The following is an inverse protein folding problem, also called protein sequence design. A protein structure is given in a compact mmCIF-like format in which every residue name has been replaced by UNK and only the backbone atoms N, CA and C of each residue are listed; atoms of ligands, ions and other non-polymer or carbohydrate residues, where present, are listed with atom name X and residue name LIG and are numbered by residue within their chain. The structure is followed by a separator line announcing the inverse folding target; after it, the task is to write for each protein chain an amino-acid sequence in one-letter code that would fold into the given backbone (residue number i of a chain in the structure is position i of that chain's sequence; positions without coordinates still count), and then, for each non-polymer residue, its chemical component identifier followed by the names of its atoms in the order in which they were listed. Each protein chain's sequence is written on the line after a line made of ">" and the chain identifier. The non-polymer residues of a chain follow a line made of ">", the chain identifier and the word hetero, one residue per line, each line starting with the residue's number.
data_IF_924672956606
#
_entry.id   IF_924672956606
#
_cell.length_a   1.000
_cell.length_b   1.000
_cell.length_c   1.000
_cell.angle_alpha   90.00
_cell.angle_beta   90.00
_cell.angle_gamma   90.00
#
_symmetry.space_group_name_H-M   'P 1'
#
loop_
_entity.id
_entity.type
_entity.pdbx_description
1 polymer ?
#
# COMPACT_ATOMS: atom_id res chain seq x y z
N UNK A 1 31.23 -11.74 -63.47
CA UNK A 1 29.74 -12.18 -62.68
C UNK A 1 29.87 -13.36 -62.08
N UNK A 2 29.37 -12.99 -60.44
CA UNK A 2 29.72 -13.74 -59.37
C UNK A 2 28.52 -13.12 -58.61
N UNK A 3 27.49 -13.94 -58.25
CA UNK A 3 26.68 -12.41 -57.07
C UNK A 3 27.00 -13.37 -55.38
N UNK A 4 27.32 -12.14 -54.88
CA UNK A 4 27.75 -11.82 -53.39
C UNK A 4 26.49 -12.23 -53.33
N UNK A 5 25.94 -13.07 -52.37
CA UNK A 5 24.50 -13.65 -51.68
C UNK A 5 25.18 -12.72 -50.12
N UNK A 6 24.03 -11.71 -49.80
CA UNK A 6 23.79 -11.45 -48.52
C UNK A 6 22.69 -12.15 -47.60
N UNK A 7 23.52 -12.93 -46.60
CA UNK A 7 23.23 -13.40 -45.56
C UNK A 7 22.74 -12.32 -44.31
N UNK A 8 21.44 -11.75 -44.55
CA UNK A 8 20.74 -11.16 -43.24
C UNK A 8 20.40 -12.32 -42.05
N UNK A 9 21.18 -11.84 -40.90
CA UNK A 9 21.28 -12.59 -39.71
C UNK A 9 20.03 -12.04 -38.86
N UNK A 10 18.98 -12.57 -38.98
CA UNK A 10 17.77 -12.12 -38.41
C UNK A 10 18.02 -12.89 -36.96
N UNK A 11 18.25 -11.96 -35.98
CA UNK A 11 18.50 -11.74 -34.49
C UNK A 11 16.86 -11.69 -34.16
N UNK A 12 16.37 -13.13 -33.95
CA UNK A 12 15.56 -12.86 -33.07
C UNK A 12 15.51 -12.92 -31.53
N UNK A 13 14.87 -11.68 -30.96
CA UNK A 13 14.86 -11.26 -29.41
C UNK A 13 13.68 -12.01 -29.31
N UNK A 14 14.06 -13.15 -28.38
CA UNK A 14 13.33 -14.18 -27.45
C UNK A 14 12.89 -13.14 -26.28
N UNK A 15 11.72 -12.47 -26.09
CA UNK A 15 10.85 -12.03 -25.02
C UNK A 15 11.41 -13.35 -24.20
N UNK A 16 10.91 -12.82 -22.82
CA UNK A 16 10.32 -13.90 -22.04
C UNK A 16 9.73 -14.01 -21.68
N UNK A 17 8.70 -14.72 -21.91
CA UNK A 17 7.46 -14.95 -21.57
C UNK A 17 7.47 -16.13 -20.08
N UNK A 18 7.14 -15.08 -19.19
CA UNK A 18 6.96 -15.61 -17.89
C UNK A 18 6.39 -17.24 -17.56
N UNK A 19 7.07 -17.85 -17.39
CA UNK A 19 6.75 -19.30 -17.38
C UNK A 19 6.11 -19.22 -16.21
N UNK A 20 5.04 -19.86 -16.12
CA UNK A 20 3.84 -19.83 -14.39
C UNK A 20 5.17 -21.23 -13.89
N UNK A 21 5.76 -20.96 -12.54
CA UNK A 21 6.13 -21.53 -11.68
C UNK A 21 6.05 -22.67 -11.44
N UNK A 22 5.19 -23.72 -11.81
CA UNK A 22 4.39 -24.52 -11.05
C UNK A 22 5.32 -25.75 -10.04
N UNK A 23 4.45 -25.51 -9.09
CA UNK A 23 5.12 -26.10 -7.74
C UNK A 23 4.31 -27.24 -7.31
N UNK A 24 4.66 -28.42 -6.87
CA UNK A 24 3.73 -29.06 -6.41
C UNK A 24 3.49 -28.93 -4.79
N UNK A 25 1.85 -28.93 -3.84
CA UNK A 25 1.44 -29.02 -2.73
C UNK A 25 1.04 -30.65 -2.79
N UNK A 26 1.20 -31.55 -2.11
CA UNK A 26 0.83 -32.71 -1.73
C UNK A 26 0.45 -33.56 -3.13
N UNK A 27 -0.63 -33.62 -3.30
CA UNK A 27 -0.98 -33.96 -5.45
C UNK A 27 -1.32 -33.22 -5.72
N UNK A 28 -1.10 -31.64 -5.40
CA UNK A 28 -1.81 -30.35 -6.04
C UNK A 28 -0.64 -30.15 -7.25
N UNK A 29 -0.66 -29.56 -8.31
CA UNK A 29 -0.05 -28.12 -8.77
C UNK A 29 -0.04 -27.11 -8.66
N UNK A 30 0.52 -26.35 -8.02
CA UNK A 30 0.06 -24.70 -8.11
C UNK A 30 0.92 -23.56 -8.58
N UNK A 31 0.64 -22.66 -9.22
CA UNK A 31 1.52 -21.49 -9.48
C UNK A 31 2.27 -20.63 -8.26
N UNK A 32 3.10 -20.49 -8.35
CA UNK A 32 3.65 -19.64 -7.23
C UNK A 32 3.72 -18.34 -7.13
N UNK A 33 3.13 -17.94 -8.46
CA UNK A 33 2.45 -16.40 -8.28
C UNK A 33 1.46 -16.05 -7.96
N UNK A 34 0.75 -17.31 -7.53
CA UNK A 34 -1.24 -17.16 -7.13
C UNK A 34 -1.34 -17.70 -5.87
N UNK A 35 -0.08 -18.59 -5.10
CA UNK A 35 -0.55 -19.51 -4.26
C UNK A 35 0.80 -19.47 -3.37
N UNK A 36 0.70 -19.37 -2.36
CA UNK A 36 2.11 -20.32 -1.52
C UNK A 36 1.57 -21.34 -0.46
N UNK A 37 2.09 -22.90 -0.68
CA UNK A 37 2.32 -24.06 0.16
C UNK A 37 2.58 -24.22 1.44
N UNK A 38 1.56 -24.89 2.45
CA UNK A 38 1.70 -24.53 4.23
C UNK A 38 1.67 -25.91 4.18
N UNK A 39 2.83 -26.39 4.69
CA UNK A 39 3.17 -27.88 5.06
C UNK A 39 2.98 -29.02 4.23
N UNK A 40 3.46 -28.87 2.60
CA UNK A 40 2.80 -29.85 1.83
C UNK A 40 1.62 -30.21 1.34
N UNK A 41 0.59 -29.56 2.60
CA UNK A 41 -0.91 -30.22 2.52
C UNK A 41 -2.17 -28.82 2.25
N UNK A 42 -1.67 -27.78 2.08
CA UNK A 42 -2.02 -26.71 2.28
C UNK A 42 -1.93 -25.04 1.18
N UNK A 43 -3.15 -25.12 0.18
CA UNK A 43 -2.70 -23.25 -0.18
C UNK A 43 -3.62 -22.42 0.14
N UNK A 44 -2.38 -21.07 0.58
CA UNK A 44 -3.61 -20.23 0.55
C UNK A 44 -3.14 -19.51 -1.04
N UNK A 45 -4.16 -18.46 -1.33
CA UNK A 45 -3.93 -17.67 -2.21
C UNK A 45 -2.77 -16.65 -1.64
N UNK A 46 -2.20 -15.92 -2.82
CA UNK A 46 -1.88 -14.48 -2.92
C UNK A 46 -2.95 -13.41 -2.97
N UNK A 47 -2.88 -12.54 -2.15
CA UNK A 47 -3.97 -11.49 -2.20
C UNK A 47 -3.24 -10.25 -1.80
N UNK A 48 -3.83 -9.46 -3.14
CA UNK A 48 -3.12 -7.94 -3.32
C UNK A 48 -2.16 -8.25 -2.73
N UNK A 49 -1.11 -9.17 -3.22
CA UNK A 49 0.45 -8.75 -3.56
C UNK A 49 0.97 -9.34 -1.59
N UNK A 50 0.16 -9.94 -0.95
CA UNK A 50 0.32 -10.72 0.55
C UNK A 50 0.15 -12.05 0.39
N UNK A 51 1.11 -13.26 0.29
CA UNK A 51 1.11 -14.17 0.48
C UNK A 51 0.62 -14.51 1.90
N UNK A 52 -1.04 -15.21 1.57
CA UNK A 52 -1.70 -15.07 2.81
C UNK A 52 -0.80 -16.32 3.89
N UNK A 53 -0.91 -16.06 4.81
CA UNK A 53 -0.61 -17.27 6.02
C UNK A 53 -1.68 -18.47 6.37
N UNK A 54 -1.48 -19.38 6.78
CA UNK A 54 -2.27 -20.31 7.63
C UNK A 54 -1.96 -20.19 9.35
N UNK A 55 -3.62 -20.49 8.98
CA UNK A 55 -3.74 -21.19 10.83
C UNK A 55 -4.57 -21.83 10.91
N UNK A 56 -4.50 -23.12 11.41
CA UNK A 56 -5.86 -23.84 11.77
C UNK A 56 -6.65 -24.29 10.78
N UNK A 57 -6.76 -24.54 9.46
CA UNK A 57 -7.45 -24.79 8.53
C UNK A 57 -8.09 -23.21 7.51
N UNK A 58 -7.66 -22.05 8.06
CA UNK A 58 -7.48 -20.94 7.16
C UNK A 58 -6.32 -20.20 7.07
N UNK A 59 -6.50 -19.37 5.54
CA UNK A 59 -5.87 -18.42 5.38
C UNK A 59 -6.11 -17.34 5.94
N UNK A 60 -5.09 -15.89 6.20
CA UNK A 60 -5.01 -14.97 6.52
C UNK A 60 -4.45 -14.14 6.90
N UNK A 61 -5.05 -12.33 6.60
CA UNK A 61 -4.01 -11.73 5.93
C UNK A 61 -3.23 -11.02 7.27
N UNK A 62 -1.60 -11.07 7.45
CA UNK A 62 -1.23 -10.68 8.78
C UNK A 62 -0.99 -9.73 8.87
N UNK A 63 -1.38 -8.36 8.24
CA UNK A 63 -1.39 -7.24 8.51
C UNK A 63 -3.03 -6.83 8.96
N UNK A 64 -3.54 -7.86 9.63
CA UNK A 64 -4.79 -7.83 10.11
C UNK A 64 -5.39 -8.87 11.14
N UNK A 65 -4.50 -10.10 11.08
CA UNK A 65 -4.38 -10.96 12.10
C UNK A 65 -3.32 -11.47 12.38
N UNK A 66 -3.41 -12.18 13.48
CA UNK A 66 -2.04 -13.66 14.12
C UNK A 66 -2.62 -14.93 14.45
N UNK A 67 -1.47 -15.86 14.26
CA UNK A 67 -1.77 -17.08 14.98
C UNK A 67 -1.51 -17.29 16.06
N UNK A 68 -1.94 -17.39 17.20
CA UNK A 68 -1.32 -18.12 18.61
C UNK A 68 -2.13 -19.35 19.23
N UNK A 69 -1.05 -20.29 19.29
CA UNK A 69 -1.61 -21.53 19.94
C UNK A 69 -2.68 -22.18 18.66
N UNK A 70 -2.61 -22.30 17.74
CA UNK A 70 -3.56 -22.56 16.56
C UNK A 70 -4.71 -21.90 16.40
N UNK A 71 -5.05 -20.32 17.67
CA UNK A 71 -5.85 -19.61 17.62
C UNK A 71 -5.56 -18.22 16.66
N UNK A 72 -6.66 -18.33 15.70
CA UNK A 72 -6.65 -17.18 15.30
C UNK A 72 -7.58 -16.24 15.58
N UNK A 73 -6.84 -15.10 15.69
CA UNK A 73 -7.43 -13.70 16.14
C UNK A 73 -6.65 -12.54 15.31
N UNK A 74 -7.70 -10.94 16.03
CA UNK A 74 -7.47 -9.72 14.95
C UNK A 74 -6.13 -9.69 16.12
N UNK A 75 -5.10 -8.43 15.45
CA UNK A 75 -4.01 -7.86 15.90
C UNK A 75 -4.73 -7.31 16.80
N UNK A 76 -4.05 -6.34 17.97
CA UNK A 76 -4.60 -5.21 18.46
C UNK A 76 -4.64 -3.73 17.63
N UNK A 77 -5.38 -3.11 17.83
CA UNK A 77 -5.66 -2.04 17.04
C UNK A 77 -4.47 -1.00 17.51
N UNK A 78 -3.82 0.26 16.88
CA UNK A 78 -3.44 0.97 17.49
C UNK A 78 -3.60 1.79 18.48
N UNK A 79 -2.29 2.09 19.40
CA UNK A 79 -2.78 3.51 20.16
C UNK A 79 -3.21 4.29 19.59
N UNK A 80 -4.38 5.27 20.01
CA UNK A 80 -5.34 6.07 19.07
C UNK A 80 -4.67 7.61 19.25
N UNK A 81 -2.77 7.73 20.23
CA UNK A 81 -2.22 8.46 20.76
C UNK A 81 -0.61 8.53 20.19
N UNK A 82 -0.40 7.57 19.60
CA UNK A 82 0.64 6.71 18.92
C UNK A 82 0.86 7.34 17.81
N UNK A 83 1.35 8.28 16.99
CA UNK A 83 1.86 8.46 15.46
C UNK A 83 2.22 7.90 15.32
N UNK A 84 2.01 6.99 13.83
CA UNK A 84 2.72 6.11 13.33
C UNK A 84 2.76 6.53 11.31
N UNK A 85 4.35 5.88 10.91
CA UNK A 85 3.92 6.27 9.56
C UNK A 85 4.02 4.87 8.67
N UNK A 86 3.85 4.83 7.42
CA UNK A 86 3.55 4.11 6.56
C UNK A 86 4.59 3.55 5.37
N UNK A 87 4.93 2.38 4.78
CA UNK A 87 6.12 2.08 4.24
C UNK A 87 4.97 0.79 3.45
N UNK A 88 5.63 1.58 2.03
CA UNK A 88 5.20 0.09 0.95
C UNK A 88 5.54 -1.41 1.36
N UNK A 89 4.65 -2.23 1.26
CA UNK A 89 5.43 -3.81 1.15
C UNK A 89 4.72 -4.55 -0.01
N UNK A 90 5.51 -5.01 -0.75
CA UNK A 90 5.59 -5.53 -1.85
C UNK A 90 7.02 -6.18 -2.21
N UNK A 91 7.51 -7.28 -1.39
CA UNK A 91 8.64 -7.75 -2.34
C UNK A 91 8.87 -7.66 -3.44
N UNK A 92 8.12 -7.66 -4.61
CA UNK A 92 8.58 -8.53 -5.68
C UNK A 92 8.49 -6.93 -6.36
N UNK A 93 8.10 -5.96 -5.91
CA UNK A 93 8.19 -4.51 -6.75
C UNK A 93 8.81 -3.26 -6.20
N UNK A 94 9.85 -2.62 -7.37
CA UNK A 94 10.81 -1.40 -6.36
C UNK A 94 10.24 -0.83 -5.45
N UNK A 95 8.98 -0.38 -5.36
CA UNK A 95 8.07 0.16 -4.51
C UNK A 95 8.33 -0.11 -2.86
N UNK A 96 8.64 -1.85 -2.47
CA UNK A 96 8.93 -2.51 -1.68
C UNK A 96 9.73 -1.14 -0.67
N UNK A 97 9.35 -1.55 0.53
CA UNK A 97 10.26 -0.54 1.78
C UNK A 97 10.33 1.39 1.14
N UNK A 98 9.37 1.73 0.35
CA UNK A 98 9.52 2.80 0.16
C UNK A 98 8.24 3.28 1.52
N UNK A 99 8.95 4.82 1.74
CA UNK A 99 7.79 5.68 2.56
C UNK A 99 6.67 6.08 1.50
N UNK A 100 5.46 6.25 2.54
CA UNK A 100 4.09 6.80 2.17
C UNK A 100 4.36 8.25 2.45
N UNK A 101 4.11 9.17 1.65
CA UNK A 101 4.46 10.48 1.74
C UNK A 101 3.20 11.31 0.95
N UNK A 102 2.55 12.27 1.70
CA UNK A 102 1.91 13.09 2.08
C UNK A 102 2.07 14.55 0.89
N UNK A 103 1.78 14.67 -0.03
CA UNK A 103 2.09 16.17 -0.70
C UNK A 103 0.61 16.43 -1.26
N UNK A 104 0.63 18.13 -1.21
CA UNK A 104 -0.68 18.23 -2.31
C UNK A 104 -1.80 18.00 -1.68
N UNK A 105 -2.35 17.35 -0.66
CA UNK A 105 -3.62 16.66 -0.28
C UNK A 105 -3.95 14.96 -0.73
N UNK A 106 -2.47 14.99 -1.34
CA UNK A 106 -2.75 13.17 -1.86
C UNK A 106 -1.59 12.00 -1.05
N UNK A 107 -2.04 10.86 -0.22
CA UNK A 107 -0.86 10.24 -0.16
C UNK A 107 0.00 9.60 -1.96
N UNK A 108 1.44 9.20 -1.71
CA UNK A 108 2.36 8.84 -2.59
C UNK A 108 3.04 7.89 -1.50
N UNK A 109 3.38 7.04 -2.84
CA UNK A 109 4.50 5.97 -2.34
C UNK A 109 5.76 5.89 -3.17
N UNK A 110 7.07 6.54 -2.20
CA UNK A 110 8.61 7.02 -2.56
C UNK A 110 8.40 8.47 -2.95
N UNK A 111 7.39 9.03 -2.36
CA UNK A 111 7.88 10.68 -2.74
C UNK A 111 8.42 11.52 -1.81
N UNK A 112 7.81 12.90 -1.76
CA UNK A 112 8.52 13.32 -0.70
C UNK A 112 7.14 14.30 0.02
N UNK A 113 7.47 14.13 1.89
CA UNK A 113 6.51 14.66 1.96
C UNK A 113 6.65 16.41 2.36
N UNK A 114 5.31 17.05 1.97
CA UNK A 114 5.26 18.47 2.02
C UNK A 114 4.60 19.05 2.99
N UNK A 115 5.12 19.36 4.00
CA UNK A 115 5.09 20.63 5.33
C UNK A 115 5.29 21.62 5.03
N UNK A 116 4.53 22.59 5.81
CA UNK A 116 3.94 24.00 5.67
C UNK A 116 4.53 24.30 7.30
N UNK A 117 5.52 24.66 7.75
CA UNK A 117 5.31 25.58 9.16
C UNK A 117 5.49 27.30 9.08
N UNK A 118 5.24 27.47 9.98
CA UNK A 118 5.10 29.30 9.57
C UNK A 118 6.20 29.46 10.96
N UNK A 119 7.44 29.81 10.26
CA UNK A 119 8.78 29.73 11.57
C UNK A 119 8.48 30.90 11.79
N UNK A 120 8.31 32.02 11.10
CA UNK A 120 8.03 33.51 11.67
C UNK A 120 7.55 33.72 13.17
N UNK A 121 6.13 33.07 12.88
CA UNK A 121 5.40 32.89 13.88
C UNK A 121 5.65 31.56 15.16
N UNK A 122 6.15 30.89 15.08
CA UNK A 122 6.56 29.63 15.75
C UNK A 122 8.06 29.44 16.41
N UNK A 123 8.67 29.96 15.66
CA UNK A 123 9.96 29.72 15.63
C UNK A 123 10.25 28.13 15.51
N UNK A 124 11.31 27.98 16.47
CA UNK A 124 12.19 26.46 16.73
C UNK A 124 10.84 24.91 16.76
N UNK A 125 9.79 25.87 17.42
CA UNK A 125 9.03 24.87 17.37
C UNK A 125 8.35 23.93 15.89
N UNK A 126 8.49 24.27 14.96
CA UNK A 126 8.68 23.83 13.46
C UNK A 126 9.07 22.23 13.97
N UNK A 127 8.54 21.23 13.49
CA UNK A 127 9.51 19.71 13.01
C UNK A 127 9.69 20.07 11.89
N UNK A 128 10.98 18.97 11.93
CA UNK A 128 11.79 19.24 10.32
C UNK A 128 10.73 18.76 9.04
N UNK A 129 9.04 18.04 9.18
CA UNK A 129 8.29 18.07 8.34
C UNK A 129 8.61 17.32 7.32
N UNK A 130 9.61 16.06 7.08
CA UNK A 130 9.61 15.67 6.64
C UNK A 130 9.41 14.12 5.83
N UNK A 131 8.49 13.77 7.52
CA UNK A 131 7.88 12.28 7.16
C UNK A 131 6.41 12.71 6.90
N UNK A 132 5.98 11.76 6.68
CA UNK A 132 4.04 11.57 6.74
C UNK A 132 3.51 10.84 8.34
N UNK A 133 3.40 10.99 9.47
CA UNK A 133 2.73 11.02 10.27
C UNK A 133 1.35 10.69 10.77
N UNK A 134 0.85 9.83 10.83
CA UNK A 134 -0.71 9.74 11.36
C UNK A 134 -1.07 8.93 12.20
N UNK A 135 -2.60 9.00 12.70
CA UNK A 135 -2.91 8.56 13.96
C UNK A 135 -4.56 7.75 13.42
N UNK A 136 -4.65 6.39 13.81
CA UNK A 136 -5.78 5.69 13.24
C UNK A 136 -6.50 5.78 14.93
N UNK A 137 -7.92 5.53 14.59
CA UNK A 137 -9.04 5.32 15.93
C UNK A 137 -10.22 5.40 15.01
N UNK A 138 -11.39 4.12 15.93
CA UNK A 138 -12.68 4.14 15.53
C UNK A 138 -12.71 3.83 13.85
N UNK A 139 -11.48 3.47 12.94
CA UNK A 139 -12.33 3.27 11.16
C UNK A 139 -12.21 4.51 10.89
N UNK A 140 -11.43 5.92 11.45
CA UNK A 140 -11.11 6.89 11.05
C UNK A 140 -9.47 7.37 10.97
N UNK A 141 -8.56 7.69 10.04
CA UNK A 141 -7.30 8.30 10.18
C UNK A 141 -7.23 9.82 10.14
N UNK A 142 -6.51 10.26 10.66
CA UNK A 142 -5.95 11.92 11.14
C UNK A 142 -4.66 11.77 10.37
N UNK A 143 -3.63 13.38 9.73
CA UNK A 143 -2.50 13.25 9.69
C UNK A 143 -1.84 14.02 11.28
N UNK A 144 -0.49 13.49 11.53
CA UNK A 144 -0.35 14.09 12.62
C UNK A 144 0.15 15.18 12.55
N UNK A 145 -0.62 16.36 12.73
CA UNK A 145 -0.28 18.15 12.48
C UNK A 145 -0.34 18.56 13.60
N UNK A 146 -0.14 19.74 13.45
CA UNK A 146 -0.11 21.02 14.70
C UNK A 146 -1.28 21.47 14.14
N UNK A 147 -2.22 21.59 13.47
CA UNK A 147 -3.26 22.35 12.79
C UNK A 147 -4.80 22.76 13.63
N UNK A 148 -5.28 23.73 13.92
CA UNK A 148 -6.45 23.32 14.36
C UNK A 148 -7.32 23.28 13.65
N UNK A 149 -8.16 22.17 14.36
CA UNK A 149 -8.97 21.20 13.63
C UNK A 149 -9.20 19.99 13.14
N UNK A 150 -7.26 19.68 12.81
CA UNK A 150 -6.62 18.36 12.56
C UNK A 150 -6.75 18.32 10.83
N UNK A 151 -6.57 17.48 10.41
CA UNK A 151 -6.67 16.91 9.06
C UNK A 151 -6.70 15.95 8.83
N UNK A 152 -8.03 15.73 8.06
CA UNK A 152 -9.02 14.02 8.68
C UNK A 152 -8.65 13.45 6.78
N UNK A 153 -8.15 12.42 7.34
CA UNK A 153 -7.69 11.38 5.97
C UNK A 153 -8.80 10.66 5.29
N UNK A 154 -9.39 10.65 4.37
CA UNK A 154 -10.43 10.49 3.34
C UNK A 154 -10.11 9.24 2.26
N UNK A 155 -10.90 8.34 1.77
CA UNK A 155 -10.78 8.10 0.40
C UNK A 155 -11.77 8.66 -0.77
N UNK A 156 -11.33 10.08 -2.19
CA UNK A 156 -12.22 10.21 -2.16
C UNK A 156 -12.85 9.62 -3.80
N UNK A 157 -13.86 10.11 -4.31
CA UNK A 157 -14.62 9.11 -5.16
C UNK A 157 -13.86 8.59 -6.24
N UNK A 158 -13.18 8.62 -6.31
CA UNK A 158 -11.99 7.61 -7.34
C UNK A 158 -11.23 6.79 -6.52
N UNK A 159 -11.04 6.60 -4.99
CA UNK A 159 -10.75 6.13 -4.06
C UNK A 159 -9.32 6.37 -4.10
N UNK A 160 -8.46 7.24 -4.65
CA UNK A 160 -7.69 7.72 -4.10
C UNK A 160 -7.67 8.28 -2.53
N UNK A 161 -6.30 7.95 -1.84
CA UNK A 161 -6.20 8.43 -0.35
C UNK A 161 -5.37 10.14 -0.56
N UNK A 162 -6.49 10.83 0.04
CA UNK A 162 -6.93 12.30 0.27
C UNK A 162 -6.20 12.68 1.86
N UNK A 163 -5.87 13.94 2.15
CA UNK A 163 -6.64 14.77 3.73
C UNK A 163 -7.23 16.11 3.60
N UNK A 164 -7.70 15.94 4.45
CA UNK A 164 -7.96 17.72 4.68
C UNK A 164 -7.68 18.52 4.08
N UNK A 165 -7.70 20.03 3.82
CA UNK A 165 -6.85 20.79 3.50
C UNK A 165 -6.68 21.48 5.25
N UNK A 166 -5.32 21.87 5.51
CA UNK A 166 -5.47 23.13 7.13
C UNK A 166 -6.42 23.73 6.65
N UNK A 167 -7.33 23.96 8.43
CA UNK A 167 -8.32 25.08 8.97
C UNK A 167 -9.54 24.69 7.11
N UNK A 168 -9.51 23.67 7.07
CA UNK A 168 -10.70 23.28 6.56
C UNK A 168 -11.21 21.56 6.85
N UNK A 169 -12.68 21.55 7.02
CA UNK A 169 -13.27 20.75 6.68
C UNK A 169 -13.80 19.78 5.45
N UNK A 170 -13.99 20.86 4.50
CA UNK A 170 -14.20 20.67 2.90
C UNK A 170 -13.80 18.90 2.36
N UNK A 171 -14.72 17.70 2.55
CA UNK A 171 -14.40 16.54 1.98
C UNK A 171 -15.01 16.63 0.77
N UNK A 172 -14.87 16.17 -0.76
CA UNK A 172 -15.21 15.94 -1.93
C UNK A 172 -16.08 15.25 -1.37
N UNK A 173 -17.50 15.68 -2.16
CA UNK A 173 -18.71 14.64 -1.91
C UNK A 173 -18.41 13.37 -2.57
N UNK A 174 -19.04 12.08 -2.17
CA UNK A 174 -18.61 10.47 -2.53
C UNK A 174 -17.80 9.97 -1.55
N UNK A 175 -16.83 10.79 -1.18
CA UNK A 175 -15.79 10.39 -0.35
C UNK A 175 -16.30 9.53 0.80
N UNK A 176 -14.56 8.41 1.17
CA UNK A 176 -15.34 7.60 2.75
C UNK A 176 -14.42 8.11 3.33
N UNK A 177 -14.86 8.21 4.74
CA UNK A 177 -13.91 8.92 5.81
C UNK A 177 -13.81 7.91 6.90
N UNK A 178 -14.96 6.53 6.67
CA UNK A 178 -14.76 5.43 7.68
C UNK A 178 -13.98 4.15 7.08
N UNK A 179 -13.84 3.19 7.35
CA UNK A 179 -13.29 1.91 7.43
C UNK A 179 -11.74 1.75 7.22
N UNK A 180 -10.95 3.02 7.68
CA UNK A 180 -9.71 2.93 7.62
C UNK A 180 -9.12 2.61 9.31
N UNK A 181 -8.37 1.44 8.98
CA UNK A 181 -7.75 1.12 10.41
C UNK A 181 -6.53 0.31 10.36
N UNK A 182 -6.02 0.63 11.45
CA UNK A 182 -4.69 0.90 11.69
C UNK A 182 -4.28 -0.60 13.03
N UNK A 183 -3.64 -1.56 12.32
CA UNK A 183 -3.12 -2.48 13.68
C UNK A 183 -1.75 -2.91 13.53
N UNK A 184 -1.66 -3.16 15.21
CA UNK A 184 -0.19 -2.97 15.63
C UNK A 184 0.62 -4.19 15.57
N UNK A 185 1.49 -4.61 14.56
CA UNK A 185 1.92 -5.42 14.28
C UNK A 185 2.11 -5.82 12.76
N UNK A 186 0.57 -5.19 12.49
CA UNK A 186 0.14 -5.21 11.43
C UNK A 186 0.61 -4.44 10.19
N UNK A 187 -0.61 -3.71 9.47
CA UNK A 187 -0.47 -2.79 8.27
C UNK A 187 -2.25 -1.55 8.80
N UNK A 188 -2.16 -0.68 7.86
CA UNK A 188 -2.91 0.47 7.89
C UNK A 188 -4.12 -0.48 6.38
N UNK A 189 -4.69 -0.48 6.90
CA UNK A 189 -6.20 -1.45 5.75
C UNK A 189 -7.43 -0.82 6.35
N UNK A 190 -7.93 -1.10 4.65
CA UNK A 190 -9.25 -0.60 4.15
C UNK A 190 -10.01 -1.39 4.22
N UNK A 191 -11.14 -1.31 4.88
CA UNK A 191 -12.30 -2.47 4.94
C UNK A 191 -13.69 -1.98 4.08
N UNK A 192 -13.53 -1.10 2.95
CA UNK A 192 -14.35 -0.52 2.23
C UNK A 192 -14.89 -1.13 0.90
N UNK A 193 -15.60 -2.07 0.46
CA UNK A 193 -15.94 -2.03 -0.90
C UNK A 193 -15.30 -3.34 -1.48
N UNK A 194 -15.71 -4.07 -0.09
CA UNK A 194 -15.39 -5.48 -0.34
C UNK A 194 -14.13 -6.11 -0.44
N UNK A 195 -12.95 -4.58 -0.25
CA UNK A 195 -11.57 -5.38 0.38
C UNK A 195 -10.54 -5.88 -0.66
N UNK A 196 -10.13 -5.59 -1.84
CA UNK A 196 -9.12 -5.72 -2.15
C UNK A 196 -7.64 -4.78 -2.07
N UNK A 197 -7.94 -4.27 -0.79
CA UNK A 197 -6.61 -4.10 -0.69
C UNK A 197 -6.41 -2.36 -1.14
N UNK A 198 -4.72 -1.86 -0.82
CA UNK A 198 -4.12 -1.29 -1.75
C UNK A 198 -3.42 -1.28 -2.76
N UNK A 199 -3.43 -0.60 -3.79
CA UNK A 199 -2.78 -0.84 -4.57
C UNK A 199 -1.93 0.35 -4.81
N UNK A 200 -0.85 0.80 -5.70
CA UNK A 200 0.01 1.66 -5.90
C UNK A 200 0.39 1.94 -7.28
N UNK A 201 -0.53 2.46 -7.86
CA UNK A 201 -0.58 2.97 -9.48
C UNK A 201 0.77 3.48 -9.85
N UNK A 202 1.34 3.70 -11.09
CA UNK A 202 2.74 4.14 -11.28
C UNK A 202 2.72 5.18 -11.89
N UNK A 203 3.71 6.61 -11.56
CA UNK A 203 3.71 7.41 -12.20
C UNK A 203 3.23 8.01 -13.44
N UNK A 204 2.07 8.72 -13.51
CA UNK A 204 1.95 8.87 -15.32
C UNK A 204 2.88 9.57 -16.07
N UNK A 205 3.58 8.71 -16.87
CA UNK A 205 4.99 9.72 -18.02
C UNK A 205 4.26 11.05 -18.44
N UNK A 206 3.02 11.61 -18.66
CA UNK A 206 2.78 12.59 -19.42
C UNK A 206 2.12 13.76 -18.37
N UNK A 207 3.37 14.75 -17.81
CA UNK A 207 2.70 16.15 -16.86
C UNK A 207 3.77 16.57 -16.39
N UNK A 208 5.11 15.57 -15.99
CA UNK A 208 6.26 16.11 -14.58
C UNK A 208 5.32 15.70 -13.58
N UNK A 209 5.00 14.72 -13.35
CA UNK A 209 4.29 14.28 -12.08
C UNK A 209 5.79 13.24 -11.73
N UNK A 210 6.65 13.44 -10.66
CA UNK A 210 7.85 12.80 -10.04
C UNK A 210 7.76 11.38 -10.36
N UNK A 211 8.82 10.81 -9.90
CA UNK A 211 8.96 9.30 -9.29
C UNK A 211 7.82 8.61 -8.55
N UNK A 212 7.11 9.41 -7.48
CA UNK A 212 6.32 8.67 -7.05
C UNK A 212 5.05 7.92 -7.73
N UNK A 213 4.63 6.82 -6.37
CA UNK A 213 3.66 6.16 -6.92
C UNK A 213 2.24 6.68 -6.35
N UNK A 214 0.86 7.11 -7.08
CA UNK A 214 -0.01 6.93 -6.34
C UNK A 214 -1.05 6.00 -5.49
N UNK A 215 -1.36 6.16 -4.28
CA UNK A 215 -1.53 5.19 -2.92
C UNK A 215 -3.23 5.40 -3.72
N UNK A 216 -4.09 4.21 -3.55
CA UNK A 216 -5.29 4.05 -4.36
C UNK A 216 -5.76 2.94 -3.13
N UNK A 217 -7.11 2.81 -2.94
CA UNK A 217 -8.24 1.49 -2.09
C UNK A 217 -8.46 0.99 -3.50
N UNK A 218 -7.91 -0.38 -3.13
CA UNK A 218 -8.44 -1.47 -4.75
C UNK A 218 -9.63 -1.81 -4.14
N UNK A 219 -10.89 -1.89 -4.90
CA UNK A 219 -12.14 -3.15 -4.57
C UNK A 219 -12.46 -3.81 -6.04
N UNK A 220 -13.64 -4.29 -5.39
CA UNK A 220 -14.21 -4.91 -6.67
C UNK A 220 -14.62 -4.16 -7.91
N UNK A 221 -15.21 -2.91 -7.49
CA UNK A 221 -16.14 -1.95 -8.53
C UNK A 221 -14.74 -1.27 -9.20
N UNK A 222 -13.03 -1.09 -8.72
CA UNK A 222 -12.00 -0.11 -9.71
C UNK A 222 -11.09 -1.16 -10.26
N UNK A 223 -11.17 -2.69 -10.09
CA UNK A 223 -10.30 -3.46 -10.25
C UNK A 223 -9.94 -3.17 -11.68
N UNK A 224 -10.62 -3.33 -12.28
CA UNK A 224 -10.64 -2.70 -13.84
C UNK A 224 -9.49 -1.30 -14.35
N UNK A 225 -10.13 -0.65 -13.58
CA UNK A 225 -9.45 0.94 -13.88
C UNK A 225 -8.04 1.07 -13.52
N UNK A 226 -7.85 -0.09 -12.12
CA UNK A 226 -6.75 0.29 -11.76
C UNK A 226 -5.87 -1.48 -12.02
N UNK A 227 -6.12 -1.57 -13.56
CA UNK A 227 -4.82 -2.72 -13.93
C UNK A 227 -3.88 -2.57 -14.36
N UNK A 228 -2.87 -1.00 -14.33
CA UNK A 228 -2.33 -1.05 -14.50
C UNK A 228 -1.32 -0.56 -13.01
N UNK A 229 -2.09 -1.11 -11.96
CA UNK A 229 -1.44 -0.38 -10.66
C UNK A 229 -0.91 -2.44 -9.71
N UNK A 230 -0.34 -2.08 -9.26
CA UNK A 230 0.33 -2.90 -8.76
C UNK A 230 0.16 -3.13 -7.31
N UNK A 231 -0.74 -3.90 -6.75
CA UNK A 231 -1.18 -4.33 -5.08
C UNK A 231 -0.29 -4.26 -4.38
N UNK A 232 -0.44 -3.23 -3.03
CA UNK A 232 0.48 -3.31 -2.01
C UNK A 232 -0.17 -3.38 -0.58
N UNK A 233 0.70 -3.18 0.19
CA UNK A 233 0.32 -3.52 1.61
C UNK A 233 0.84 -2.33 2.36
N UNK A 234 -0.14 -1.33 2.84
CA UNK A 234 1.00 -0.32 4.02
C UNK A 234 1.15 -0.64 5.25
N UNK A 235 2.21 -0.72 5.69
CA UNK A 235 3.23 -1.62 6.56
C UNK A 235 3.50 -0.28 7.67
N UNK A 236 2.88 -0.42 8.94
CA UNK A 236 3.33 0.21 10.16
C UNK A 236 4.63 0.59 10.56
N UNK A 237 5.06 1.58 10.42
CA UNK A 237 6.54 2.14 10.88
C UNK A 237 6.68 3.12 12.16
N UNK A 238 6.54 2.72 13.19
CA UNK A 238 6.45 3.56 14.86
C UNK A 238 7.46 4.20 14.32
N UNK A 239 7.72 5.91 14.51
CA UNK A 239 9.01 5.99 14.69
C UNK A 239 9.67 5.39 16.46
N UNK A 240 10.74 5.58 16.22
CA UNK A 240 11.81 4.93 17.16
C UNK A 240 11.24 5.89 18.37
N UNK A 241 10.44 5.68 19.96
CA UNK A 241 10.31 6.53 20.50
C UNK A 241 11.77 7.66 20.92
N UNK A 242 11.37 8.83 20.41
CA UNK A 242 12.77 10.11 20.58
C UNK A 242 12.94 10.03 22.01
N UNK A 243 13.66 9.52 22.59
CA UNK A 243 13.96 9.81 24.32
C UNK A 243 14.42 11.21 24.24
#
# INVERSE_FOLDING_TARGET
>A
MAPRSLLAVILVSISALGYAELRNCGSAQYDTAQYVCYDNQFLCPISSGEPLSYCSGACFSKFMYQCVNNVLSTLPAVDPTMPFSLTASNPGLPIDGKAVTACGQHWSIGGETCSYCPSQQVGSACPAGNITAMFASEGRAAMDTMVPGGQGVYLDPYWNVGYTQAHSAYIPPGSTVEGLVAYNGGGFVNLNGNGYGWAACPPTASGGGGSAWNLVAKNATNAATLANCSCTRPRLSFPLASS
#
